data_IF_293359266004
#
_entry.id   IF_293359266004
#
_cell.length_a   1.000
_cell.length_b   1.000
_cell.length_c   1.000
_cell.angle_alpha   90.00
_cell.angle_beta   90.00
_cell.angle_gamma   90.00
#
_symmetry.space_group_name_H-M   'P 1'
#
loop_
_entity.id
_entity.type
_entity.pdbx_description
1 polymer ?
#
# COMPACT_ATOMS: atom_id res chain seq x y z
N UNK A 1 -5.75 -17.84 -13.34
CA UNK A 1 -6.79 -17.93 -12.31
C UNK A 1 -7.92 -18.54 -13.18
N UNK A 2 -9.22 -18.44 -12.60
CA UNK A 2 -10.37 -19.20 -13.06
C UNK A 2 -11.31 -18.26 -13.31
N UNK A 3 -11.58 -18.17 -14.59
CA UNK A 3 -12.44 -16.98 -14.87
C UNK A 3 -13.54 -16.57 -14.66
N UNK A 4 -14.14 -17.77 -14.32
CA UNK A 4 -15.52 -17.77 -13.68
C UNK A 4 -15.49 -16.94 -11.71
N UNK A 5 -13.98 -17.03 -11.51
CA UNK A 5 -13.97 -16.42 -9.66
C UNK A 5 -13.56 -15.02 -9.88
N UNK A 6 -12.16 -14.50 -11.14
CA UNK A 6 -12.07 -13.02 -11.34
C UNK A 6 -13.67 -12.57 -11.67
N UNK A 7 -14.73 -13.48 -12.62
CA UNK A 7 -15.50 -12.57 -13.01
C UNK A 7 -16.55 -12.19 -11.75
N UNK A 8 -16.69 -13.35 -10.43
CA UNK A 8 -17.39 -13.33 -9.46
C UNK A 8 -16.44 -12.16 -8.42
N UNK A 9 -15.44 -11.85 -8.57
CA UNK A 9 -14.52 -10.78 -7.68
C UNK A 9 -14.68 -9.46 -8.05
N UNK A 10 -15.29 -9.12 -8.93
CA UNK A 10 -15.32 -7.89 -9.80
C UNK A 10 -16.03 -6.81 -8.66
N UNK A 11 -15.46 -5.45 -9.09
CA UNK A 11 -16.14 -4.83 -7.92
C UNK A 11 -16.49 -3.48 -9.05
N UNK A 12 -17.25 -3.03 -8.23
CA UNK A 12 -17.82 -1.26 -8.80
C UNK A 12 -17.34 -0.12 -7.96
N UNK A 13 -16.46 0.47 -8.25
CA UNK A 13 -15.40 1.66 -7.40
C UNK A 13 -16.02 2.89 -7.81
N UNK A 14 -16.60 3.63 -6.44
CA UNK A 14 -16.61 5.28 -6.50
C UNK A 14 -15.58 6.02 -5.87
N UNK A 15 -15.29 6.70 -6.10
CA UNK A 15 -14.34 7.97 -6.20
C UNK A 15 -14.69 9.01 -5.28
N UNK A 16 -14.37 9.49 -4.26
CA UNK A 16 -14.59 10.62 -3.94
C UNK A 16 -13.01 11.57 -3.88
N UNK A 17 -13.24 13.21 -3.71
CA UNK A 17 -11.89 13.41 -3.52
C UNK A 17 -11.86 15.23 -3.14
N UNK A 18 -11.64 15.04 -1.55
CA UNK A 18 -11.64 16.94 -1.33
C UNK A 18 -10.50 16.69 -1.23
N UNK A 19 -10.34 18.15 -0.36
CA UNK A 19 -8.76 18.86 0.13
C UNK A 19 -8.65 18.40 1.44
N UNK A 20 -7.52 17.03 1.45
CA UNK A 20 -6.86 16.44 2.12
C UNK A 20 -7.61 15.11 2.28
N UNK A 21 -8.62 14.47 1.90
CA UNK A 21 -8.84 13.02 2.02
C UNK A 21 -9.64 12.60 0.23
N UNK A 22 -9.35 11.55 0.45
CA UNK A 22 -9.96 10.70 -0.94
C UNK A 22 -11.16 9.44 0.27
N UNK A 23 -12.20 9.39 -0.48
CA UNK A 23 -12.67 8.53 -0.26
C UNK A 23 -13.09 7.32 -1.20
N UNK A 24 -12.99 6.08 -0.98
CA UNK A 24 -12.66 4.51 -2.33
C UNK A 24 -14.07 4.02 -1.53
N UNK A 25 -15.17 4.03 -2.21
CA UNK A 25 -16.09 3.01 -1.71
C UNK A 25 -15.81 1.79 -3.08
N UNK A 26 -15.88 0.53 -2.09
CA UNK A 26 -15.59 -0.73 -3.36
C UNK A 26 -16.67 -1.82 -3.23
N UNK A 27 -17.76 -1.69 -3.76
CA UNK A 27 -18.79 -2.89 -3.82
C UNK A 27 -18.72 -3.60 -4.60
N UNK A 28 -19.07 -5.35 -4.13
CA UNK A 28 -18.83 -6.74 -5.32
C UNK A 28 -20.21 -6.35 -6.37
N UNK A 29 -19.61 -6.44 -7.58
CA UNK A 29 -21.18 -6.37 -8.58
C UNK A 29 -21.98 -7.60 -8.68
N UNK A 30 -21.35 -8.65 -8.39
CA UNK A 30 -22.74 -10.25 -8.52
C UNK A 30 -22.57 -10.62 -6.93
N UNK A 31 -23.20 -10.82 -6.64
CA UNK A 31 -23.15 -11.79 -5.39
C UNK A 31 -24.93 -12.00 -4.55
N UNK A 32 -24.64 -13.17 -3.79
CA UNK A 32 -25.80 -12.87 -2.66
C UNK A 32 -25.57 -12.50 -1.27
N UNK A 33 -24.54 -12.01 -1.34
CA UNK A 33 -23.90 -11.18 -0.13
C UNK A 33 -23.48 -9.90 -0.39
N UNK A 34 -23.65 -8.45 0.04
CA UNK A 34 -23.33 -7.41 -0.27
C UNK A 34 -22.05 -7.00 0.87
N UNK A 35 -20.88 -7.45 0.38
CA UNK A 35 -19.59 -6.84 0.83
C UNK A 35 -19.02 -5.72 0.60
N UNK A 36 -19.05 -4.64 1.37
CA UNK A 36 -18.58 -3.62 0.72
C UNK A 36 -17.05 -3.01 1.42
N UNK A 37 -15.91 -2.95 0.47
CA UNK A 37 -14.85 -1.84 1.32
C UNK A 37 -14.88 -0.15 0.85
N UNK A 38 -14.99 0.06 2.34
CA UNK A 38 -14.35 1.31 2.42
C UNK A 38 -13.19 1.94 2.49
N UNK A 39 -12.27 2.43 2.23
CA UNK A 39 -10.98 3.10 2.02
C UNK A 39 -11.08 4.50 2.27
N UNK A 40 -10.50 5.21 3.25
CA UNK A 40 -10.31 6.79 3.61
C UNK A 40 -8.34 6.85 3.44
N UNK A 41 -8.39 7.63 2.76
CA UNK A 41 -7.04 8.49 2.36
C UNK A 41 -7.21 9.59 2.51
N UNK A 42 -6.29 10.00 4.12
CA UNK A 42 -5.89 11.17 4.56
C UNK A 42 -4.96 11.48 4.40
N UNK A 43 -4.48 12.81 3.63
CA UNK A 43 -3.55 13.67 3.27
C UNK A 43 -3.05 14.84 3.80
N UNK A 44 -2.49 14.86 5.36
CA UNK A 44 -3.14 16.50 6.02
C UNK A 44 -1.26 16.62 6.64
N UNK A 45 -1.20 16.74 8.02
CA UNK A 45 -0.56 17.53 8.79
C UNK A 45 0.18 16.30 9.40
N UNK A 46 -0.66 15.45 9.21
CA UNK A 46 0.02 13.90 10.38
C UNK A 46 0.65 12.67 9.61
N UNK A 47 0.48 12.47 8.47
CA UNK A 47 1.34 12.09 7.00
C UNK A 47 0.18 11.72 5.87
N UNK A 48 0.83 10.46 5.38
CA UNK A 48 -0.75 10.22 4.23
C UNK A 48 -0.84 9.04 4.98
N UNK A 49 -2.38 8.56 5.61
CA UNK A 49 -2.81 7.56 6.57
C UNK A 49 -3.86 6.97 5.41
N UNK A 50 -3.78 5.88 5.09
CA UNK A 50 -4.94 4.59 4.48
C UNK A 50 -5.49 4.33 5.30
N UNK A 51 -7.00 4.54 6.14
CA UNK A 51 -8.16 3.79 6.43
C UNK A 51 -8.88 2.47 5.43
N UNK A 52 -9.17 1.66 6.30
CA UNK A 52 -9.88 0.01 5.24
C UNK A 52 -10.55 0.01 6.73
N UNK A 53 -12.12 0.13 6.08
CA UNK A 53 -13.00 -0.66 6.95
C UNK A 53 -13.66 -1.70 6.31
N UNK A 54 -14.37 -2.46 6.64
CA UNK A 54 -14.81 -3.91 5.25
C UNK A 54 -16.57 -4.12 6.28
N UNK A 55 -17.48 -4.43 5.78
CA UNK A 55 -18.50 -4.17 6.29
C UNK A 55 -18.98 -5.42 5.20
N UNK A 56 -19.50 -6.62 6.10
CA UNK A 56 -20.37 -8.02 5.25
C UNK A 56 -21.73 -8.32 6.14
N UNK A 57 -22.61 -7.85 5.34
CA UNK A 57 -23.99 -8.29 5.57
C UNK A 57 -24.51 -9.60 5.30
N UNK A 58 -24.28 -10.48 5.95
CA UNK A 58 -25.40 -12.08 5.40
C UNK A 58 -27.06 -11.62 5.86
N UNK A 59 -27.42 -12.05 4.10
CA UNK A 59 -29.10 -12.54 4.43
C UNK A 59 -29.32 -13.44 4.84
N UNK A 60 -28.87 -13.85 6.21
CA UNK A 60 -29.72 -15.03 7.14
C UNK A 60 -30.57 -14.48 8.15
N UNK A 61 -31.53 -15.51 8.58
CA UNK A 61 -32.52 -15.06 9.83
C UNK A 61 -31.91 -14.60 11.29
N UNK A 62 -30.68 -14.32 11.09
CA UNK A 62 -29.50 -13.81 12.24
C UNK A 62 -29.00 -12.83 11.23
N UNK A 63 -28.97 -11.47 11.32
CA UNK A 63 -28.22 -10.68 10.86
C UNK A 63 -26.89 -10.43 11.24
N UNK A 64 -25.78 -11.00 11.02
CA UNK A 64 -24.24 -10.73 11.42
C UNK A 64 -23.68 -10.14 10.37
N UNK A 65 -23.54 -8.85 10.99
CA UNK A 65 -22.70 -7.64 10.89
C UNK A 65 -21.34 -7.99 10.92
N UNK A 66 -20.37 -8.56 10.28
CA UNK A 66 -18.39 -8.29 10.06
C UNK A 66 -18.22 -6.73 9.70
N UNK A 67 -17.29 -6.69 10.96
CA UNK A 67 -16.57 -5.03 10.93
C UNK A 67 -15.38 -5.62 10.86
N UNK A 68 -14.37 -4.41 10.05
CA UNK A 68 -12.74 -4.53 10.46
C UNK A 68 -12.34 -3.44 10.35
N UNK A 69 -11.84 -2.58 10.73
CA UNK A 69 -11.31 -1.37 10.38
C UNK A 69 -9.95 -1.21 11.29
N UNK A 70 -9.18 -0.67 10.36
CA UNK A 70 -7.70 -0.51 10.80
C UNK A 70 -7.29 0.16 9.74
N UNK A 71 -6.08 1.56 10.28
CA UNK A 71 -4.93 2.06 9.19
C UNK A 71 -3.64 1.99 9.11
N UNK A 72 -3.08 2.15 7.80
CA UNK A 72 -1.68 2.49 8.03
C UNK A 72 -1.45 4.03 8.17
N UNK A 73 -0.37 4.53 8.55
CA UNK A 73 0.03 5.99 8.18
C UNK A 73 1.26 6.13 7.85
N UNK A 74 1.88 6.47 6.97
CA UNK A 74 3.01 7.20 6.54
C UNK A 74 3.31 8.33 7.18
N UNK A 75 3.86 8.64 8.28
CA UNK A 75 4.38 9.80 8.97
C UNK A 75 5.27 10.57 8.78
N UNK A 76 6.93 10.57 8.63
CA UNK A 76 8.07 11.05 7.74
C UNK A 76 9.07 9.94 7.76
N UNK A 77 9.82 10.62 7.36
CA UNK A 77 11.25 10.36 6.49
C UNK A 77 12.55 10.37 7.68
N UNK A 78 12.75 9.71 8.22
CA UNK A 78 14.26 9.42 9.34
C UNK A 78 15.98 9.39 8.82
N UNK A 79 16.25 10.29 8.69
CA UNK A 79 17.75 9.71 8.26
C UNK A 79 18.83 9.75 9.68
N UNK A 80 18.97 8.74 9.24
CA UNK A 80 20.20 8.06 10.74
C UNK A 80 21.72 7.37 10.04
N UNK A 81 22.65 7.11 10.88
CA UNK A 81 23.59 6.28 11.16
C UNK A 81 23.49 5.33 11.87
N UNK A 82 23.49 3.99 10.85
CA UNK A 82 23.79 3.12 11.92
C UNK A 82 24.92 2.89 12.64
N UNK A 83 24.92 2.48 13.61
CA UNK A 83 26.00 2.12 14.75
C UNK A 83 26.44 0.42 14.89
N UNK A 84 25.14 0.26 14.84
CA UNK A 84 25.62 -1.57 14.73
C UNK A 84 25.61 -2.43 13.36
N UNK A 85 25.47 -1.56 12.24
CA UNK A 85 25.65 -1.82 11.11
C UNK A 85 24.66 -3.16 10.67
N UNK A 86 23.31 -3.03 11.25
CA UNK A 86 22.41 -4.19 10.76
C UNK A 86 21.64 -3.70 9.85
N UNK A 87 21.48 -2.29 9.84
CA UNK A 87 20.79 -1.84 8.36
C UNK A 87 19.37 -1.53 8.93
N UNK A 88 18.98 -1.24 10.22
CA UNK A 88 17.79 -1.51 11.08
C UNK A 88 17.99 0.20 11.91
N UNK A 89 16.95 0.75 11.67
CA UNK A 89 17.06 2.21 12.59
C UNK A 89 16.54 1.56 13.98
N UNK A 90 17.41 1.78 14.75
CA UNK A 90 16.73 1.55 16.14
C UNK A 90 17.28 3.08 16.88
N UNK A 91 16.18 3.98 17.62
CA UNK A 91 16.16 4.95 18.36
C UNK A 91 17.36 5.04 19.62
N UNK A 92 17.41 3.51 20.16
CA UNK A 92 18.18 3.67 21.59
C UNK A 92 19.16 3.27 21.28
N UNK A 93 20.26 2.74 19.72
CA UNK A 93 21.21 2.10 19.30
C UNK A 93 22.02 3.23 18.46
N UNK A 94 21.29 3.90 17.51
CA UNK A 94 21.91 4.69 16.28
C UNK A 94 21.41 6.58 17.00
N UNK A 95 22.10 7.16 15.96
CA UNK A 95 22.31 8.56 15.64
C UNK A 95 21.19 8.95 14.74
N UNK A 96 20.22 9.70 15.49
CA UNK A 96 19.21 10.17 14.66
C UNK A 96 19.73 11.45 14.13
N UNK A 97 19.86 12.04 12.72
CA UNK A 97 20.54 13.43 12.07
C UNK A 97 19.48 14.24 11.61
N UNK A 98 18.40 14.08 11.07
CA UNK A 98 17.49 14.63 10.88
C UNK A 98 16.12 13.49 10.77
N UNK A 99 15.07 14.32 11.24
CA UNK A 99 13.33 13.66 10.73
C UNK A 99 12.94 14.97 9.56
N UNK A 100 12.13 14.54 8.41
CA UNK A 100 11.24 15.18 7.66
C UNK A 100 10.14 14.96 7.46
N UNK A 101 8.81 15.85 8.12
CA UNK A 101 7.55 14.94 7.87
C UNK A 101 6.62 15.00 6.88
N UNK A 102 6.20 14.34 6.62
CA UNK A 102 5.28 14.19 5.63
C UNK A 102 3.73 15.27 5.92
N UNK A 103 3.97 16.73 5.91
CA UNK A 103 2.55 17.26 6.52
C UNK A 103 2.25 18.52 5.59
N UNK A 104 2.76 18.32 4.36
CA UNK A 104 2.16 19.00 3.43
C UNK A 104 2.01 18.50 1.85
N UNK A 105 0.99 19.04 1.42
CA UNK A 105 0.60 18.05 0.00
C UNK A 105 0.24 19.19 -0.67
N UNK A 106 0.52 18.32 -2.05
CA UNK A 106 -0.03 19.46 -3.49
C UNK A 106 -1.56 18.48 -3.32
N UNK A 107 -2.44 19.10 -4.26
CA UNK A 107 -3.73 18.59 -4.42
C UNK A 107 -3.38 17.17 -5.66
N UNK A 108 -4.46 16.14 -4.71
CA UNK A 108 -4.30 15.21 -5.95
C UNK A 108 -4.73 15.13 -6.88
N UNK A 109 -3.71 14.14 -7.65
CA UNK A 109 -3.94 14.13 -9.27
C UNK A 109 -4.87 12.41 -9.19
N UNK A 110 -5.10 12.19 -10.20
CA UNK A 110 -6.61 11.31 -10.64
C UNK A 110 -6.31 11.06 -12.10
N UNK A 111 -6.34 9.72 -12.27
CA UNK A 111 -6.76 9.71 -13.44
C UNK A 111 -7.49 7.36 -13.71
N UNK A 112 -8.02 7.58 -14.39
CA UNK A 112 -8.61 5.95 -14.75
C UNK A 112 -7.58 5.24 -16.07
N UNK A 113 -7.56 4.29 -16.21
CA UNK A 113 -7.04 3.61 -17.35
C UNK A 113 -8.00 2.05 -17.75
N UNK A 114 -8.46 1.57 -18.59
CA UNK A 114 -9.31 0.91 -19.11
C UNK A 114 -8.84 -0.42 -18.47
N UNK A 115 -8.91 -1.47 -17.48
CA UNK A 115 -8.31 -2.83 -17.86
C UNK A 115 -8.77 -3.49 -18.62
N UNK A 116 -10.09 -4.04 -18.72
CA UNK A 116 -11.04 -5.22 -19.34
C UNK A 116 -12.27 -4.26 -20.14
N UNK A 117 -12.84 -5.10 -21.39
CA UNK A 117 -14.32 -4.56 -21.12
C UNK A 117 -15.05 -3.36 -20.76
N UNK A 118 -14.95 -3.16 -19.38
CA UNK A 118 -16.09 -2.31 -18.80
C UNK A 118 -15.66 -1.90 -17.39
N UNK A 119 -14.18 -2.29 -17.16
CA UNK A 119 -13.57 -2.47 -15.69
C UNK A 119 -12.51 -1.34 -15.76
N UNK A 120 -12.22 -0.65 -14.99
CA UNK A 120 -11.28 0.30 -14.39
C UNK A 120 -9.71 0.20 -13.16
N UNK A 121 -8.73 0.66 -13.95
CA UNK A 121 -7.25 0.72 -13.02
C UNK A 121 -7.64 2.16 -12.47
N UNK A 122 -8.09 2.30 -11.20
CA UNK A 122 -8.06 4.08 -10.75
C UNK A 122 -6.56 4.12 -10.60
N UNK A 123 -6.20 5.31 -10.58
CA UNK A 123 -4.57 5.75 -9.97
C UNK A 123 -4.55 7.35 -9.74
N UNK A 124 -4.18 7.70 -8.16
CA UNK A 124 -4.58 8.74 -7.07
C UNK A 124 -2.82 8.69 -7.18
N UNK A 125 -2.35 10.10 -7.30
CA UNK A 125 -0.98 10.46 -7.03
C UNK A 125 -1.28 11.61 -5.64
N UNK A 126 -0.29 11.22 -4.61
CA UNK A 126 -0.38 12.36 -3.67
C UNK A 126 1.20 12.52 -3.55
N UNK A 127 1.16 13.99 -3.67
CA UNK A 127 2.80 14.58 -3.61
C UNK A 127 2.97 15.36 -2.83
N UNK A 128 4.24 15.28 -1.98
CA UNK A 128 4.36 16.40 -0.80
C UNK A 128 4.66 17.75 -1.58
N UNK A 129 5.03 19.00 -1.11
CA UNK A 129 5.35 20.00 -1.53
C UNK A 129 6.59 20.15 -1.62
N UNK A 130 7.56 19.77 -0.88
CA UNK A 130 8.91 19.70 -1.06
C UNK A 130 9.22 18.25 -2.45
N UNK A 131 8.51 17.80 -3.21
CA UNK A 131 8.84 16.70 -3.98
C UNK A 131 9.26 15.65 -3.17
N UNK A 132 9.80 15.46 -2.41
CA UNK A 132 10.40 14.23 -1.40
C UNK A 132 10.07 13.24 -1.54
N UNK A 133 8.32 12.97 -1.28
CA UNK A 133 7.54 11.68 -1.31
C UNK A 133 7.04 11.91 -2.12
N UNK A 134 6.13 10.74 -2.42
CA UNK A 134 4.82 10.35 -3.67
C UNK A 134 4.78 8.71 -2.91
N UNK A 135 3.38 9.00 -2.57
CA UNK A 135 2.59 7.72 -3.04
C UNK A 135 1.63 7.42 -3.74
N UNK A 136 2.13 6.66 -4.89
CA UNK A 136 1.06 6.43 -6.10
C UNK A 136 0.03 4.90 -5.73
N UNK A 137 -1.00 5.35 -5.60
CA UNK A 137 -1.69 4.54 -4.96
C UNK A 137 -2.84 4.12 -6.49
N UNK A 138 -3.22 2.56 -6.39
CA UNK A 138 -3.72 1.63 -7.71
C UNK A 138 -4.43 0.85 -6.94
N UNK A 139 -5.82 0.72 -7.39
CA UNK A 139 -7.13 0.74 -6.99
C UNK A 139 -8.00 -0.15 -8.37
N UNK A 140 -8.06 -1.41 -8.30
CA UNK A 140 -8.64 -1.91 -9.72
C UNK A 140 -10.07 -2.81 -9.26
N UNK A 141 -10.76 -2.19 -10.45
CA UNK A 141 -12.06 -3.12 -10.28
C UNK A 141 -12.53 -4.30 -10.04
N UNK A 142 -11.31 -5.45 -10.87
CA UNK A 142 -10.59 -6.51 -11.54
C UNK A 142 -9.89 -7.14 -11.05
N UNK A 143 -9.59 -8.38 -10.78
CA UNK A 143 -7.82 -8.91 -11.06
C UNK A 143 -7.04 -8.29 -12.23
N UNK A 144 -6.12 -7.69 -11.68
CA UNK A 144 -5.27 -6.99 -12.93
C UNK A 144 -3.36 -7.35 -12.69
N UNK A 145 -2.39 -6.93 -13.85
CA UNK A 145 -1.50 -7.03 -13.55
C UNK A 145 -0.77 -5.50 -13.78
N UNK A 146 -0.05 -5.34 -12.82
CA UNK A 146 0.28 -4.13 -12.90
C UNK A 146 1.82 -4.20 -12.31
N UNK A 147 2.59 -3.91 -13.48
CA UNK A 147 4.47 -3.49 -13.02
C UNK A 147 4.95 -5.00 -12.84
N UNK A 148 3.81 -5.86 -13.37
CA UNK A 148 4.86 -8.06 -12.38
C UNK A 148 3.72 -8.10 -11.58
N UNK A 149 3.22 -7.07 -10.37
CA UNK A 149 2.45 -7.13 -9.13
C UNK A 149 1.22 -7.72 -9.81
N UNK A 150 0.37 -8.49 -9.12
CA UNK A 150 -0.89 -8.58 -8.96
C UNK A 150 -1.64 -7.67 -8.19
N UNK A 151 -2.27 -7.44 -8.63
CA UNK A 151 -3.65 -6.14 -8.67
C UNK A 151 -4.68 -6.73 -7.96
N UNK A 152 -5.57 -7.09 -6.56
CA UNK A 152 -6.93 -7.65 -6.67
C UNK A 152 -7.56 -6.44 -6.11
N UNK A 153 -9.14 -6.92 -6.24
CA UNK A 153 -10.65 -5.65 -5.99
C UNK A 153 -10.41 -5.17 -4.69
N UNK A 154 -10.05 -6.06 -3.83
CA UNK A 154 -9.90 -6.09 -2.32
C UNK A 154 -8.83 -5.56 -1.60
N UNK A 155 -7.54 -5.06 -2.62
CA UNK A 155 -6.53 -4.28 -1.98
C UNK A 155 -6.66 -3.19 -2.58
N UNK A 156 -5.39 -2.16 -2.78
CA UNK A 156 -4.63 -1.00 -2.62
C UNK A 156 -3.13 -0.99 -2.64
N UNK A 157 -2.61 -0.94 -4.10
CA UNK A 157 -1.25 -0.93 -4.31
C UNK A 157 -0.91 0.30 -4.13
N UNK A 158 0.34 0.63 -3.21
CA UNK A 158 0.45 1.89 -2.99
C UNK A 158 1.98 1.94 -3.09
N UNK A 159 2.66 2.88 -4.43
CA UNK A 159 3.89 2.72 -4.40
C UNK A 159 4.76 4.29 -4.24
N UNK A 160 5.58 3.71 -3.20
CA UNK A 160 6.11 5.09 -2.70
C UNK A 160 7.12 4.73 -3.20
N UNK A 161 7.40 6.65 -3.80
CA UNK A 161 8.60 7.08 -4.49
C UNK A 161 9.22 8.00 -3.28
N UNK A 162 10.46 8.09 -2.84
CA UNK A 162 11.10 8.78 -2.46
C UNK A 162 12.22 9.65 -3.44
N UNK A 163 12.43 10.84 -3.47
CA UNK A 163 13.23 11.55 -4.74
C UNK A 163 14.06 12.50 -3.96
N UNK A 164 15.27 12.78 -4.70
CA UNK A 164 16.17 13.69 -3.79
C UNK A 164 15.98 14.30 -2.42
N UNK A 165 15.62 13.16 -1.65
CA UNK A 165 16.02 13.52 -0.14
C UNK A 165 17.56 14.31 0.74
N UNK A 166 17.88 15.09 1.21
CA UNK A 166 18.70 15.91 1.63
C UNK A 166 19.21 15.05 2.37
N UNK A 167 20.14 14.68 2.27
CA UNK A 167 21.09 13.70 3.62
C UNK A 167 22.00 14.52 3.68
N UNK A 168 22.08 15.23 5.25
CA UNK A 168 23.20 15.81 5.74
C UNK A 168 24.10 15.01 6.35
N UNK A 169 24.40 13.99 6.19
CA UNK A 169 25.49 13.38 6.32
C UNK A 169 25.83 12.13 5.40
N UNK A 170 26.79 11.65 5.00
CA UNK A 170 27.36 10.91 3.78
C UNK A 170 27.17 9.48 4.10
N UNK A 171 27.22 8.94 5.18
CA UNK A 171 27.25 7.36 5.60
C UNK A 171 26.11 6.86 6.69
N UNK A 172 24.67 7.99 6.02
CA UNK A 172 23.23 7.92 6.30
C UNK A 172 22.79 6.81 5.87
N UNK A 173 21.48 6.60 6.15
CA UNK A 173 20.50 5.91 5.89
C UNK A 173 18.86 6.43 6.01
N UNK A 174 18.40 5.96 5.00
CA UNK A 174 16.81 6.23 5.44
C UNK A 174 15.85 5.47 6.34
N UNK A 175 14.96 5.84 7.07
CA UNK A 175 13.78 5.16 7.62
C UNK A 175 13.06 5.58 7.56
N UNK A 176 11.61 5.16 6.96
CA UNK A 176 10.05 5.33 7.01
C UNK A 176 9.61 5.06 7.94
N UNK A 177 8.76 5.75 8.55
CA UNK A 177 7.51 5.87 9.81
C UNK A 177 6.87 5.97 9.46
N UNK A 178 6.14 3.95 9.77
CA UNK A 178 4.82 3.46 9.58
C UNK A 178 4.10 3.62 10.88
N UNK A 179 2.94 3.78 10.89
CA UNK A 179 2.14 4.19 12.01
C UNK A 179 0.89 2.98 11.59
N UNK A 180 0.96 2.22 12.65
CA UNK A 180 -0.09 0.98 12.26
C UNK A 180 -1.41 1.19 13.35
N UNK A 181 -2.52 0.96 13.06
CA UNK A 181 -4.00 1.27 13.73
C UNK A 181 -4.72 0.02 13.82
N UNK A 182 -5.17 -0.54 14.89
CA UNK A 182 -6.25 -0.97 14.91
C UNK A 182 -6.57 -1.47 16.21
N UNK A 183 -8.34 -2.03 16.58
CA UNK A 183 -8.83 -2.66 17.96
C UNK A 183 -8.17 -3.97 18.05
N UNK A 184 -7.97 -4.64 17.30
CA UNK A 184 -7.10 -6.36 17.67
C UNK A 184 -5.18 -5.91 17.55
N UNK A 185 -4.85 -4.99 17.00
CA UNK A 185 -3.74 -4.85 17.02
C UNK A 185 -3.14 -5.30 15.61
N UNK A 186 -1.96 -5.28 15.41
CA UNK A 186 -0.94 -6.39 14.23
C UNK A 186 -0.20 -6.92 14.62
N UNK A 187 -0.02 -7.88 13.84
CA UNK A 187 1.07 -9.05 13.66
C UNK A 187 1.98 -9.32 13.11
N UNK A 188 3.40 -9.32 13.33
CA UNK A 188 4.10 -9.98 11.71
C UNK A 188 3.63 -11.13 11.30
N UNK A 189 3.85 -10.65 9.56
CA UNK A 189 3.32 -11.94 9.04
C UNK A 189 4.70 -12.47 8.01
N UNK A 190 5.45 -13.25 8.72
CA UNK A 190 6.59 -13.62 7.63
C UNK A 190 6.28 -14.55 6.45
N UNK A 191 5.31 -15.25 6.07
CA UNK A 191 4.51 -15.83 4.96
C UNK A 191 3.33 -14.81 4.52
N UNK A 192 3.05 -14.26 3.51
CA UNK A 192 2.08 -12.79 3.29
C UNK A 192 0.79 -14.71 2.57
N UNK A 193 -0.58 -13.70 2.50
CA UNK A 193 -1.38 -14.69 1.66
C UNK A 193 -1.18 -14.50 0.26
N UNK A 194 -0.89 -13.50 -0.14
CA UNK A 194 -0.38 -13.63 -1.37
C UNK A 194 0.58 -14.76 -1.82
N UNK A 195 1.94 -14.58 -0.84
CA UNK A 195 3.22 -15.57 -1.12
C UNK A 195 2.59 -16.99 -0.80
N UNK A 196 1.69 -17.16 0.09
CA UNK A 196 0.90 -18.43 -0.03
C UNK A 196 0.55 -18.80 -1.13
N UNK A 197 -0.76 -18.05 -1.63
CA UNK A 197 -1.57 -18.40 -2.94
C UNK A 197 -0.99 -18.09 -4.42
N UNK A 198 0.69 -17.79 -3.74
CA UNK A 198 1.50 -17.69 -4.82
C UNK A 198 1.28 -16.66 -5.91
N UNK A 199 0.54 -15.54 -5.77
CA UNK A 199 0.74 -14.61 -6.17
C UNK A 199 2.04 -13.38 -6.26
N UNK A 200 2.51 -13.64 -4.99
CA UNK A 200 4.22 -13.06 -4.49
C UNK A 200 5.20 -13.83 -4.36
N UNK A 201 6.10 -12.99 -4.30
CA UNK A 201 7.46 -13.68 -3.81
C UNK A 201 8.28 -12.82 -3.00
N UNK A 202 8.97 -12.96 -1.83
CA UNK A 202 9.83 -12.75 -1.15
C UNK A 202 8.82 -10.97 -0.77
N UNK A 203 7.86 -11.59 0.03
CA UNK A 203 6.62 -9.96 0.81
C UNK A 203 7.09 -10.40 1.91
N UNK A 204 6.91 -9.26 2.55
CA UNK A 204 6.98 -9.33 4.73
C UNK A 204 5.77 -8.20 4.75
N UNK A 205 5.42 -8.49 5.89
CA UNK A 205 3.97 -7.77 6.41
C UNK A 205 3.80 -7.54 7.63
N UNK A 206 2.33 -7.23 7.94
CA UNK A 206 1.60 -7.13 8.90
C UNK A 206 0.28 -7.16 8.85
N UNK A 207 -0.14 -8.39 9.54
CA UNK A 207 -1.55 -8.30 9.85
C UNK A 207 -2.90 -7.80 11.27
N UNK A 208 -3.89 -7.72 11.10
CA UNK A 208 -4.66 -7.27 11.90
C UNK A 208 -5.98 -8.62 11.76
N UNK A 209 -6.70 -9.49 12.47
CA UNK A 209 -7.35 -9.98 12.36
C UNK A 209 -8.65 -9.74 13.13
N UNK A 210 -9.92 -10.17 13.01
CA UNK A 210 -11.18 -10.10 13.00
C UNK A 210 -12.09 -11.38 12.40
N UNK A 211 -11.86 -12.60 13.40
CA UNK A 211 -12.79 -13.91 13.21
C UNK A 211 -12.52 -14.82 11.79
N UNK A 212 -13.11 -13.66 10.84
CA UNK A 212 -13.43 -14.58 9.76
C UNK A 212 -12.38 -13.41 8.58
N UNK A 213 -12.13 -12.19 8.44
CA UNK A 213 -10.99 -11.69 7.99
C UNK A 213 -9.78 -11.01 8.65
N UNK A 214 -9.10 -10.64 7.69
CA UNK A 214 -7.78 -10.16 7.77
C UNK A 214 -7.62 -8.87 7.18
N UNK A 215 -7.46 -7.97 7.43
CA UNK A 215 -6.38 -6.62 7.45
C UNK A 215 -5.30 -7.05 7.25
N UNK A 216 -4.79 -6.21 6.27
CA UNK A 216 -2.78 -6.43 5.72
C UNK A 216 -2.71 -5.33 5.73
N UNK A 217 -1.02 -5.09 5.67
CA UNK A 217 -0.17 -4.30 5.06
C UNK A 217 0.81 -5.22 4.94
N UNK A 218 1.31 -5.20 3.93
CA UNK A 218 2.34 -6.06 3.09
C UNK A 218 3.33 -5.21 2.29
N UNK A 219 4.72 -5.37 2.38
CA UNK A 219 5.40 -4.81 0.95
C UNK A 219 6.46 -5.65 0.45
N UNK A 220 7.31 -5.70 -0.67
CA UNK A 220 8.16 -6.61 -1.25
C UNK A 220 9.50 -6.16 0.00
N UNK A 221 10.44 -7.19 0.00
CA UNK A 221 11.78 -7.48 1.01
C UNK A 221 12.95 -6.47 0.07
N UNK A 222 12.36 -6.01 -1.02
CA UNK A 222 13.39 -4.77 -2.04
C UNK A 222 12.59 -3.88 -2.54
N UNK A 223 13.34 -2.80 -2.82
CA UNK A 223 13.11 -1.41 -2.83
C UNK A 223 14.03 -1.14 -4.33
N UNK A 224 13.97 -0.77 -5.44
CA UNK A 224 14.61 -0.22 -6.23
C UNK A 224 15.10 1.28 -5.80
N UNK A 225 16.45 1.15 -5.44
CA UNK A 225 17.53 2.26 -5.13
C UNK A 225 18.54 2.54 -6.18
N UNK A 226 17.88 4.35 -6.51
CA UNK A 226 19.12 4.33 -7.85
C UNK A 226 19.18 3.05 -9.00
N UNK A 227 17.79 2.89 -9.44
CA UNK A 227 17.69 1.61 -10.47
C UNK A 227 18.65 0.26 -10.22
N UNK A 228 18.67 -0.03 -8.81
CA UNK A 228 19.17 -1.54 -8.62
C UNK A 228 18.48 -1.96 -7.32
N UNK A 229 18.02 -3.12 -7.32
CA UNK A 229 17.26 -3.61 -6.28
C UNK A 229 18.32 -4.06 -5.31
N UNK A 230 17.47 -3.25 -4.21
CA UNK A 230 18.19 -3.50 -2.71
C UNK A 230 17.30 -3.77 -1.81
N UNK A 231 17.95 -4.95 -0.56
CA UNK A 231 16.95 -5.20 0.44
C UNK A 231 15.67 -3.87 1.38
N UNK A 232 14.87 -3.97 1.46
CA UNK A 232 14.38 -3.24 2.46
C UNK A 232 14.22 -3.73 4.00
N UNK A 233 14.27 -3.43 5.19
CA UNK A 233 14.06 -3.80 6.51
C UNK A 233 13.75 -3.52 7.35
N UNK A 234 12.51 -4.42 7.53
CA UNK A 234 11.66 -3.70 8.75
C UNK A 234 12.16 -3.98 9.79
N UNK A 235 11.67 -3.18 11.19
CA UNK A 235 11.85 -3.34 12.60
C UNK A 235 10.93 -3.90 12.94
N UNK A 236 10.84 -4.77 14.22
CA UNK A 236 9.79 -5.29 14.83
C UNK A 236 8.88 -3.94 15.21
N UNK A 237 7.60 -5.07 15.02
CA UNK A 237 6.54 -4.04 15.68
C UNK A 237 6.93 -3.55 17.24
N UNK A 238 6.61 -1.90 17.61
CA UNK A 238 6.44 -1.48 18.81
C UNK A 238 5.45 -0.86 19.13
N UNK A 239 5.20 -0.03 20.49
CA UNK A 239 4.14 0.79 20.66
C UNK A 239 4.60 2.15 20.08
N UNK A 240 3.43 3.03 19.32
CA UNK A 240 3.63 4.27 18.99
C UNK A 240 4.69 5.24 20.07
N UNK A 241 5.25 6.39 19.84
CA UNK A 241 5.84 6.94 20.26
C UNK A 241 5.16 7.95 21.15
N UNK A 242 3.80 8.53 20.53
CA UNK A 242 2.90 9.53 21.04
C UNK A 242 2.01 9.06 20.97
N UNK A 243 1.34 7.80 21.13
CA UNK A 243 -0.10 6.75 21.33
C UNK A 243 0.76 5.17 22.03
N UNK A 244 0.27 5.37 23.04
CA UNK A 244 0.23 3.82 23.75
C UNK A 244 -0.15 3.52 23.23
N UNK A 245 -1.68 3.03 22.32
CA UNK A 245 -2.36 2.22 21.91
C UNK A 245 -2.33 1.82 20.69
N UNK A 246 -1.69 2.95 19.52
CA UNK A 246 -1.25 2.62 18.17
C UNK A 246 0.27 2.01 18.64
N UNK A 247 0.27 1.56 16.80
CA UNK A 247 1.54 0.49 17.06
C UNK A 247 2.19 1.42 15.92
N UNK A 248 4.38 1.17 15.27
CA UNK A 248 4.19 1.42 14.49
C UNK A 248 5.49 0.62 14.39
N UNK A 249 6.00 1.05 12.93
CA UNK A 249 7.25 0.04 12.68
C UNK A 249 8.22 0.92 11.49
N UNK A 250 9.42 0.70 11.20
CA UNK A 250 10.56 1.61 10.23
C UNK A 250 10.16 0.75 9.22
N UNK A 251 10.44 1.04 8.06
CA UNK A 251 11.27 0.60 6.83
C UNK A 251 12.04 1.16 6.40
N UNK A 252 13.15 0.60 6.39
CA UNK A 252 14.98 0.80 5.96
C UNK A 252 15.08 0.68 4.91
N UNK A 253 15.67 1.37 4.10
CA UNK A 253 16.41 2.06 3.13
C UNK A 253 17.68 1.95 2.74
N UNK A 254 18.42 1.33 1.98
CA UNK A 254 19.54 1.84 2.17
C UNK A 254 19.67 3.74 1.12
N UNK A 255 20.91 4.42 1.64
CA UNK A 255 20.93 5.73 1.05
C UNK A 255 20.54 5.53 -0.69
N UNK A 256 19.93 6.06 -1.34
CA UNK A 256 19.62 6.76 -2.88
C UNK A 256 19.27 8.10 -2.59
N UNK A 257 18.90 8.47 -4.21
CA UNK A 257 18.80 9.73 -4.95
C UNK A 257 17.38 9.07 -5.34
N UNK A 258 17.41 8.11 -5.61
CA UNK A 258 15.45 7.70 -6.16
C UNK A 258 15.33 6.35 -5.65
N UNK A 259 14.42 6.44 -4.18
CA UNK A 259 13.87 4.90 -3.90
C UNK A 259 12.43 4.62 -4.50
N UNK A 260 12.20 3.87 -5.03
CA UNK A 260 10.86 2.92 -5.04
C UNK A 260 10.61 2.20 -4.64
N UNK A 261 9.54 1.93 -4.02
CA UNK A 261 8.90 0.16 -3.36
C UNK A 261 7.55 0.31 -2.90
N UNK A 262 6.96 -0.93 -3.28
CA UNK A 262 5.49 -1.51 -3.77
C UNK A 262 4.90 -2.14 -2.63
N UNK A 263 4.43 -1.71 -1.34
CA UNK A 263 3.57 -1.66 -0.53
C UNK A 263 2.45 -1.96 -0.92
N UNK A 264 1.56 -3.14 -0.05
CA UNK A 264 -0.19 -2.93 -0.38
C UNK A 264 -0.51 -2.90 1.05
N UNK A 265 -2.18 -2.28 0.84
CA UNK A 265 -3.29 -2.69 1.45
C UNK A 265 -4.37 -2.82 1.49
N UNK A 266 -4.87 -4.26 2.05
CA UNK A 266 -6.18 -4.95 1.53
C UNK A 266 -6.91 -5.53 3.00
N UNK A 267 -7.87 -6.03 2.57
CA UNK A 267 -8.44 -7.77 2.85
C UNK A 267 -8.89 -8.55 2.14
N UNK A 268 -8.24 -9.88 3.30
CA UNK A 268 -8.32 -11.06 2.61
C UNK A 268 -9.63 -12.03 3.48
N UNK A 269 -10.28 -12.90 3.23
CA UNK A 269 -11.18 -13.47 3.63
C UNK A 269 -10.11 -14.93 4.36
N UNK A 270 -10.34 -14.82 5.73
CA UNK A 270 -9.91 -16.09 6.38
C UNK A 270 -10.40 -17.34 5.77
N UNK A 271 -10.79 -17.75 4.70
CA UNK A 271 -11.40 -19.52 4.07
C UNK A 271 -10.46 -20.30 4.15
N UNK A 272 -11.21 -21.68 4.58
CA UNK A 272 -10.30 -22.39 4.72
C UNK A 272 -10.70 -22.93 3.47
N UNK A 273 -9.47 -23.39 2.68
CA UNK A 273 -9.56 -24.05 1.52
C UNK A 273 -10.14 -23.74 -0.16
N UNK A 274 -9.79 -22.47 -0.30
CA UNK A 274 -10.08 -22.04 -1.89
C UNK A 274 -7.92 -23.19 -2.79
N UNK A 275 -8.07 -23.78 -3.00
CA UNK A 275 -7.11 -24.63 -3.87
C UNK A 275 -6.87 -23.23 -5.42
N UNK A 276 -6.18 -22.21 -4.84
CA UNK A 276 -6.17 -21.55 -6.50
C UNK A 276 -4.61 -21.89 -7.22
N UNK A 277 -5.12 -22.35 -8.22
CA UNK A 277 -3.72 -22.44 -8.82
C UNK A 277 -2.65 -21.55 -8.65
N UNK A 278 -0.70 -21.98 -8.51
CA UNK A 278 -0.14 -20.63 -8.86
C UNK A 278 0.19 -20.19 -9.81
N UNK A 279 0.20 -19.33 -9.93
CA UNK A 279 0.12 -17.67 -11.25
C UNK A 279 1.75 -18.15 -11.13
N UNK A 280 2.66 -19.11 -11.77
CA UNK A 280 3.66 -18.55 -12.16
C UNK A 280 4.20 -17.38 -12.41
N UNK A 281 4.43 -16.29 -11.52
CA UNK A 281 4.92 -14.80 -11.73
C UNK A 281 6.70 -15.07 -12.05
N UNK A 282 6.89 -15.43 -12.89
CA UNK A 282 8.47 -15.11 -12.92
C UNK A 282 9.13 -13.89 -12.68
N UNK A 283 9.25 -13.41 -11.65
CA UNK A 283 9.76 -12.15 -11.33
C UNK A 283 11.05 -12.12 -12.29
N UNK A 284 11.02 -11.17 -13.43
CA UNK A 284 12.42 -10.67 -13.48
C UNK A 284 12.31 -9.03 -13.39
N UNK A 285 13.42 -9.09 -12.72
CA UNK A 285 14.64 -7.45 -12.14
C UNK A 285 14.52 -6.64 -13.38
N UNK A 286 13.61 -6.23 -13.91
CA UNK A 286 13.67 -5.33 -15.16
C UNK A 286 13.16 -3.80 -14.58
N UNK A 287 14.22 -3.23 -14.29
CA UNK A 287 14.53 -2.33 -13.86
C UNK A 287 13.90 -1.03 -15.13
N UNK A 288 12.49 -0.75 -14.87
CA UNK A 288 11.92 0.38 -16.01
C UNK A 288 11.94 1.92 -15.45
N UNK A 289 13.14 2.50 -16.31
CA UNK A 289 12.79 3.97 -15.84
C UNK A 289 11.18 4.23 -16.50
N UNK A 290 10.31 3.89 -15.60
CA UNK A 290 8.68 5.05 -16.80
C UNK A 290 8.84 6.17 -15.74
N UNK A 291 9.49 7.12 -15.99
CA UNK A 291 9.20 8.09 -15.59
C UNK A 291 7.89 8.85 -17.00
N UNK A 292 6.85 9.03 -15.60
CA UNK A 292 5.35 9.05 -16.34
C UNK A 292 5.17 10.50 -17.52
N UNK A 293 5.49 9.84 -18.84
CA UNK A 293 4.74 10.76 -19.94
C UNK A 293 3.56 10.41 -20.14
N UNK A 294 2.85 11.13 -19.69
CA UNK A 294 1.16 11.37 -20.05
C UNK A 294 1.00 11.89 -21.33
N UNK A 295 1.16 11.20 -22.18
CA UNK A 295 0.59 11.54 -24.17
C UNK A 295 -0.62 12.05 -24.05
N UNK A 296 -0.63 13.85 -23.56
CA UNK A 296 -1.57 14.61 -24.46
C UNK A 296 -2.03 14.53 -25.61
N UNK A 297 -3.24 13.91 -26.27
CA UNK A 297 -3.54 13.92 -27.33
C UNK A 297 -4.55 14.82 -27.09
N UNK A 298 -3.61 16.04 -28.21
CA UNK A 298 -4.73 17.40 -28.73
C UNK A 298 -4.99 16.43 -29.95
N UNK A 299 -6.98 16.09 -29.61
CA UNK A 299 -7.54 16.06 -30.54
C UNK A 299 -8.19 17.86 -31.34
N UNK A 300 -6.91 17.93 -32.45
CA UNK A 300 -7.36 18.75 -33.82
C UNK A 300 -8.95 19.02 -34.24
N UNK A 301 -9.49 19.33 -34.03
CA UNK A 301 -10.68 19.26 -34.83
C UNK A 301 -10.49 20.19 -35.79
N UNK A 302 -10.30 19.45 -37.03
CA UNK A 302 -10.57 21.00 -38.32
C UNK A 302 -12.31 20.41 -38.64
N UNK A 303 -12.54 21.72 -39.43
CA UNK A 303 -14.04 21.64 -39.78
C UNK A 303 -13.97 21.33 -41.17
#
# INVERSE_FOLDING_TARGET
MDDDYEDSETRDIQIEIDTGQIEIESKLRQGSTVDEIEMQVKYDSDGVEIEVSYESEFTSENETEFEIEFSVTFRKLIEFVDQNANGIYEPAIDTTIQEVALNSFHPVTYSTSVISGNTTLHYLLINSTDGVFKAHLFVAEEFTILNETLITPTETKIDIEIENFNYLDMNSQLALYVKLESEAGYEDDDKTEDESDGYASYEDGVKTTNSSYMGFFTWEENATVDGMSKPVLSSTIEVDDDDELEQKLYLNYPRGTHIYHDPKVGIAALTSNTQLLPIILIGSILGILAAAGIVLVIIRKRK
#
